data_IF_802744039787
#
_entry.id   IF_802744039787
#
_cell.length_a   1.000
_cell.length_b   1.000
_cell.length_c   1.000
_cell.angle_alpha   90.00
_cell.angle_beta   90.00
_cell.angle_gamma   90.00
#
_symmetry.space_group_name_H-M   'P 1'
#
loop_
_entity.id
_entity.type
_entity.pdbx_description
1 polymer ?
#
# COMPACT_ATOMS: atom_id res chain seq x y z
N UNK A 1 -15.84 -9.06 -1.47
CA UNK A 1 -14.88 -8.12 -0.78
C UNK A 1 -14.05 -8.82 0.07
N UNK A 2 -12.67 -9.05 -0.09
CA UNK A 2 -12.10 -9.85 0.37
C UNK A 2 -11.95 -9.12 2.01
N UNK A 3 -12.43 -10.09 3.29
CA UNK A 3 -12.68 -9.53 4.41
C UNK A 3 -11.61 -9.32 5.32
N UNK A 4 -11.28 -8.59 5.11
CA UNK A 4 -9.93 -7.89 5.80
C UNK A 4 -9.69 -7.95 7.34
N UNK A 5 -9.49 -8.54 8.10
CA UNK A 5 -9.36 -8.04 9.67
C UNK A 5 -8.80 -7.02 10.24
N UNK A 6 -9.93 -6.37 10.83
CA UNK A 6 -9.42 -5.31 11.51
C UNK A 6 -8.23 -5.07 11.61
N UNK A 7 -6.92 -5.15 12.24
CA UNK A 7 -5.50 -5.78 11.97
C UNK A 7 -5.09 -5.25 10.55
N UNK A 8 -5.61 -5.98 9.68
CA UNK A 8 -4.78 -6.02 8.24
C UNK A 8 -5.66 -4.15 7.90
N UNK A 9 -6.63 -4.26 8.07
CA UNK A 9 -6.86 -2.87 7.65
C UNK A 9 -6.16 -1.19 8.62
N UNK A 10 -6.01 -1.43 9.93
CA UNK A 10 -5.14 -0.50 10.67
C UNK A 10 -3.96 -0.35 9.95
N UNK A 11 -2.98 -1.73 9.46
CA UNK A 11 -2.04 -2.39 8.77
C UNK A 11 -1.90 -1.57 7.85
N UNK A 12 -2.94 -1.67 6.64
CA UNK A 12 -3.14 -0.68 5.57
C UNK A 12 -2.93 0.99 5.31
N UNK A 13 -3.78 0.86 6.38
CA UNK A 13 -3.89 2.85 6.83
C UNK A 13 -2.62 3.17 7.20
N UNK A 14 -1.71 2.59 8.42
CA UNK A 14 -0.37 2.86 8.59
C UNK A 14 0.35 2.87 7.90
N UNK A 15 0.26 1.72 7.25
CA UNK A 15 1.34 1.42 5.97
C UNK A 15 1.46 2.96 4.39
N UNK A 16 0.30 3.01 4.47
CA UNK A 16 0.37 4.01 3.30
C UNK A 16 0.03 5.65 3.46
N UNK A 17 0.56 5.25 5.47
CA UNK A 17 1.07 7.18 5.71
C UNK A 17 2.89 6.69 5.35
N UNK A 18 3.21 5.99 6.16
CA UNK A 18 4.83 6.08 6.05
C UNK A 18 5.51 5.15 5.20
N UNK A 19 4.70 4.48 4.01
CA UNK A 19 5.08 3.30 3.00
C UNK A 19 6.03 2.55 3.86
N UNK A 20 6.03 2.57 5.08
CA UNK A 20 7.15 1.41 5.98
C UNK A 20 6.24 0.55 6.76
N UNK A 21 6.72 -1.06 5.97
CA UNK A 21 5.68 -2.28 6.42
C UNK A 21 6.42 -2.41 8.06
N UNK A 22 7.72 -1.97 8.56
CA UNK A 22 8.32 -2.43 10.01
C UNK A 22 7.55 -1.35 10.62
N UNK A 23 7.38 -0.31 10.23
CA UNK A 23 6.53 0.64 11.60
C UNK A 23 5.50 0.70 11.79
N UNK A 24 4.27 0.05 10.34
CA UNK A 24 2.98 0.01 10.39
C UNK A 24 2.63 -1.39 11.09
N UNK A 25 3.70 -2.40 11.19
CA UNK A 25 3.35 -3.50 12.22
C UNK A 25 3.59 -3.30 13.43
N UNK A 26 4.43 -2.46 13.44
CA UNK A 26 4.97 -1.80 15.30
C UNK A 26 3.57 -0.98 15.41
N UNK A 27 3.05 -0.17 15.14
CA UNK A 27 1.92 0.85 15.14
C UNK A 27 0.47 -0.16 15.86
N UNK A 28 0.58 -0.87 14.51
CA UNK A 28 -0.84 -2.22 14.77
C UNK A 28 -0.27 -3.30 16.21
N UNK A 29 0.61 -3.47 16.87
CA UNK A 29 1.05 -3.42 17.47
C UNK A 29 0.94 -5.34 18.09
N UNK A 30 1.33 -5.97 16.44
CA UNK A 30 2.03 -6.92 16.11
C UNK A 30 3.49 -7.23 16.44
N UNK A 31 3.72 -8.13 17.97
CA UNK A 31 4.30 -8.70 18.54
C UNK A 31 5.38 -9.60 18.35
N UNK A 32 6.75 -9.16 18.54
CA UNK A 32 7.81 -10.20 18.77
C UNK A 32 8.59 -10.49 17.43
N UNK A 33 8.37 -10.22 16.13
CA UNK A 33 9.03 -10.13 15.00
C UNK A 33 8.27 -9.30 13.97
N UNK A 34 8.34 -7.71 14.23
CA UNK A 34 7.38 -6.66 13.16
C UNK A 34 7.76 -6.89 11.66
N UNK A 35 9.41 -7.10 11.43
CA UNK A 35 9.95 -7.74 10.07
C UNK A 35 9.30 -8.66 9.61
N UNK A 36 8.87 -9.78 10.55
CA UNK A 36 8.77 -10.78 9.43
C UNK A 36 7.55 -10.98 9.46
N UNK A 37 6.26 -10.18 10.13
CA UNK A 37 5.33 -9.51 10.34
C UNK A 37 5.06 -8.95 9.08
N UNK A 38 5.53 -7.98 8.96
CA UNK A 38 5.39 -7.02 7.87
C UNK A 38 5.37 -7.77 6.67
N UNK A 39 6.54 -8.66 6.46
CA UNK A 39 7.08 -9.16 4.96
C UNK A 39 5.49 -10.23 4.88
N UNK A 40 5.16 -11.33 6.23
CA UNK A 40 4.03 -11.96 6.15
C UNK A 40 2.83 -10.96 5.28
N UNK A 41 2.20 -10.14 5.76
CA UNK A 41 1.39 -8.90 5.25
C UNK A 41 1.23 -8.68 3.99
N UNK A 42 2.27 -8.44 3.58
CA UNK A 42 2.80 -7.70 1.82
C UNK A 42 2.48 -8.98 1.12
N UNK A 43 3.15 -9.94 2.04
CA UNK A 43 2.61 -11.46 0.47
C UNK A 43 1.39 -12.18 0.35
N UNK A 44 0.53 -11.65 1.72
CA UNK A 44 -0.57 -11.89 1.63
C UNK A 44 -1.78 -11.41 0.65
N UNK A 45 -2.83 -11.45 -0.39
CA UNK A 45 -3.30 -11.16 -1.12
C UNK A 45 -4.16 -10.12 -0.82
N UNK A 46 -5.03 -10.37 -0.40
CA UNK A 46 -6.28 -9.15 0.41
C UNK A 46 -5.42 -8.08 1.03
N UNK A 47 -4.24 -8.14 1.66
CA UNK A 47 -3.59 -6.94 2.08
C UNK A 47 -3.00 -5.93 0.68
N UNK A 48 -2.32 -6.80 -0.43
CA UNK A 48 -1.54 -6.07 -1.69
C UNK A 48 -3.03 -5.76 -1.82
N UNK A 49 -3.92 -6.01 -2.49
CA UNK A 49 -4.96 -5.95 -3.03
C UNK A 49 -5.31 -4.13 -2.78
N UNK A 50 -5.35 -4.57 -1.52
CA UNK A 50 -6.37 -3.23 -1.13
C UNK A 50 -5.23 -1.97 -0.85
N UNK A 51 -3.98 -2.52 -0.54
CA UNK A 51 -2.20 -1.32 -0.64
C UNK A 51 -2.49 -0.57 -2.43
N UNK A 52 -2.43 -1.98 -3.26
CA UNK A 52 -2.87 -1.48 -5.17
C UNK A 52 -4.17 -0.84 -4.93
N UNK A 53 -5.31 -0.79 -4.78
CA UNK A 53 -6.13 0.09 -4.86
C UNK A 53 -5.92 1.31 -3.94
N UNK A 54 -5.39 1.26 -3.24
CA UNK A 54 -5.37 3.11 -2.36
C UNK A 54 -3.73 3.86 -3.03
N UNK A 55 -3.40 2.99 -3.68
CA UNK A 55 -2.00 3.59 -4.33
C UNK A 55 -2.16 3.78 -5.92
N UNK A 56 -3.53 3.27 -6.63
CA UNK A 56 -3.91 3.76 -7.64
C UNK A 56 -4.13 5.21 -7.55
N UNK A 57 -5.00 5.40 -7.30
CA UNK A 57 -5.44 6.96 -6.94
C UNK A 57 -4.33 8.27 -6.86
N UNK A 58 -3.01 7.59 -5.84
CA UNK A 58 -2.11 8.54 -5.40
C UNK A 58 -1.26 8.44 -6.25
N UNK A 59 -0.31 7.91 -7.67
CA UNK A 59 0.13 7.86 -8.45
C UNK A 59 -0.50 8.92 -9.38
N UNK A 60 -1.74 9.10 -9.59
CA UNK A 60 -1.90 10.39 -10.45
C UNK A 60 -1.78 11.51 -9.60
N UNK A 61 -1.90 12.06 -8.09
CA UNK A 61 -1.92 12.91 -7.70
C UNK A 61 -0.43 13.30 -7.49
N UNK A 62 0.67 12.50 -7.18
CA UNK A 62 1.91 13.15 -7.43
C UNK A 62 2.53 12.44 -8.40
N UNK A 63 2.82 14.09 -9.04
CA UNK A 63 3.18 13.58 -10.30
C UNK A 63 4.89 13.85 -10.44
N UNK A 64 5.28 12.16 -10.62
CA UNK A 64 6.64 11.45 -10.79
C UNK A 64 6.73 10.95 -12.11
N UNK A 65 6.75 11.63 -13.27
CA UNK A 65 7.05 11.27 -14.30
C UNK A 65 8.04 10.83 -14.59
N UNK A 66 8.82 10.81 -14.11
CA UNK A 66 9.93 9.70 -14.45
C UNK A 66 10.78 8.56 -14.30
N UNK A 67 9.59 7.52 -14.34
CA UNK A 67 9.83 6.41 -14.38
C UNK A 67 8.54 5.67 -14.94
N UNK A 68 7.83 5.77 -15.21
CA UNK A 68 6.21 4.74 -15.31
C UNK A 68 6.18 4.54 -16.67
N UNK A 69 7.01 3.81 -17.17
CA UNK A 69 6.14 2.92 -18.65
C UNK A 69 5.05 2.16 -18.46
N UNK A 70 3.66 2.45 -19.02
CA UNK A 70 2.51 2.57 -19.26
C UNK A 70 1.71 2.94 -18.00
N UNK A 71 1.36 3.68 -18.00
CA UNK A 71 0.28 4.72 -17.40
C UNK A 71 -0.52 4.80 -18.61
N UNK A 72 -1.43 4.03 -19.13
CA UNK A 72 -2.25 4.39 -20.55
C UNK A 72 -3.61 4.91 -20.28
N UNK A 73 -3.99 5.49 -18.49
CA UNK A 73 -4.59 6.49 -18.53
C UNK A 73 -4.54 8.18 -18.96
N UNK A 74 -2.86 8.17 -18.51
CA UNK A 74 -2.66 9.84 -18.83
C UNK A 74 -2.33 10.19 -20.30
N UNK A 75 -2.48 9.48 -21.31
CA UNK A 75 -2.49 9.25 -22.74
C UNK A 75 -3.25 10.40 -23.43
N UNK A 76 -3.86 11.59 -22.99
CA UNK A 76 -4.93 12.37 -22.90
C UNK A 76 -4.67 13.73 -22.33
N UNK A 77 -4.20 15.06 -22.66
CA UNK A 77 -3.82 16.15 -22.04
C UNK A 77 -2.52 16.71 -22.66
N UNK A 78 -2.11 17.03 -23.68
CA UNK A 78 -2.40 18.47 -24.61
C UNK A 78 -2.60 19.43 -23.15
N UNK A 79 -1.68 20.56 -23.75
CA UNK A 79 -0.30 21.33 -24.05
C UNK A 79 0.96 20.94 -22.96
#
# INVERSE_FOLDING_TARGET
MAELTPRQRLFVAEYLKDLNAKHAAVRTGYSGKSRANGNRLMVNEAVRAEIERALAPRLCRDGDFRRVRACRHCRHRVW
#
